data_IF_593462005605
#
_entry.id   IF_593462005605
#
_cell.length_a   1.000
_cell.length_b   1.000
_cell.length_c   1.000
_cell.angle_alpha   90.00
_cell.angle_beta   90.00
_cell.angle_gamma   90.00
#
_symmetry.space_group_name_H-M   'P 1'
#
loop_
_entity.id
_entity.type
_entity.pdbx_description
1 polymer ?
#
# COMPACT_ATOMS: atom_id res chain seq x y z
N UNK A 1 0.38 -1.17 -42.12
CA UNK A 1 -0.97 -1.35 -40.84
C UNK A 1 -1.80 -0.53 -40.60
N UNK A 2 -2.94 -1.48 -40.32
CA UNK A 2 -4.23 -1.73 -40.44
C UNK A 2 -4.55 -0.06 -39.52
N UNK A 3 -5.33 0.90 -40.13
CA UNK A 3 -5.62 2.09 -39.70
C UNK A 3 -6.73 1.90 -38.36
N UNK A 4 -7.71 1.21 -38.44
CA UNK A 4 -8.31 0.58 -37.39
C UNK A 4 -7.23 0.10 -36.10
N UNK A 5 -6.30 -0.08 -35.99
CA UNK A 5 -5.74 -1.02 -35.24
C UNK A 5 -5.45 -0.24 -34.07
N UNK A 6 -5.99 0.12 -32.88
CA UNK A 6 -5.36 1.01 -31.34
C UNK A 6 -3.74 0.50 -31.21
N UNK A 7 -3.22 1.55 -31.37
CA UNK A 7 -1.53 1.32 -31.27
C UNK A 7 -0.90 1.72 -29.53
N UNK A 8 0.01 0.65 -28.97
CA UNK A 8 0.52 1.00 -27.72
C UNK A 8 1.53 1.75 -27.64
N UNK A 9 2.52 2.67 -26.89
CA UNK A 9 3.54 2.75 -26.71
C UNK A 9 3.83 2.52 -25.47
N UNK A 10 5.20 1.84 -24.99
CA UNK A 10 5.68 1.49 -23.63
C UNK A 10 6.65 3.32 -23.41
N UNK A 11 5.87 3.70 -21.78
CA UNK A 11 6.61 4.58 -21.74
C UNK A 11 7.29 4.51 -20.39
N UNK A 12 8.64 4.66 -20.57
CA UNK A 12 9.53 4.66 -19.17
C UNK A 12 10.38 5.77 -19.14
N UNK A 13 11.20 5.60 -17.60
CA UNK A 13 12.00 6.58 -17.36
C UNK A 13 13.04 5.49 -16.59
N UNK A 14 14.56 5.40 -17.23
CA UNK A 14 15.32 4.43 -16.67
C UNK A 14 16.87 5.05 -16.29
N UNK A 15 17.42 4.62 -15.13
CA UNK A 15 19.13 4.83 -14.67
C UNK A 15 19.42 3.67 -14.10
N UNK A 16 20.58 3.15 -15.22
CA UNK A 16 21.28 1.67 -14.13
C UNK A 16 20.60 1.04 -14.21
N UNK A 17 20.00 0.59 -14.72
CA UNK A 17 19.10 -0.79 -14.98
C UNK A 17 19.69 -2.06 -16.17
N UNK A 18 20.71 -2.01 -16.61
CA UNK A 18 21.32 -3.35 -16.75
C UNK A 18 20.95 -4.26 -16.40
N UNK A 19 21.25 -4.51 -14.75
CA UNK A 19 21.20 -5.62 -14.34
C UNK A 19 19.65 -6.74 -14.89
N UNK A 20 18.36 -5.63 -14.89
CA UNK A 20 17.23 -5.79 -14.49
C UNK A 20 16.30 -5.63 -16.01
N UNK A 21 16.46 -4.81 -17.00
CA UNK A 21 15.52 -4.04 -17.62
C UNK A 21 15.38 -5.31 -18.71
N UNK A 22 15.99 -5.85 -19.34
CA UNK A 22 15.84 -7.20 -20.09
C UNK A 22 14.23 -7.96 -19.86
N UNK A 23 14.35 -8.36 -18.41
CA UNK A 23 13.41 -9.08 -18.11
C UNK A 23 12.10 -8.03 -18.33
N UNK A 24 12.10 -6.72 -18.10
CA UNK A 24 11.19 -6.18 -18.18
C UNK A 24 10.15 -5.84 -19.64
N UNK A 25 11.77 -5.23 -20.38
CA UNK A 25 11.34 -5.34 -21.84
C UNK A 25 10.94 -6.82 -22.35
N UNK A 26 11.17 -7.91 -22.32
CA UNK A 26 10.40 -9.13 -22.30
C UNK A 26 9.29 -9.29 -22.37
N UNK A 27 8.57 -9.02 -21.09
CA UNK A 27 7.48 -9.30 -20.27
C UNK A 27 6.62 -8.18 -21.43
N UNK A 28 6.61 -6.75 -21.56
CA UNK A 28 6.09 -6.26 -22.05
C UNK A 28 5.94 -6.24 -24.25
N UNK A 29 7.12 -6.86 -24.31
CA UNK A 29 7.02 -6.55 -25.79
C UNK A 29 6.06 -7.20 -26.96
N UNK A 30 5.71 -8.06 -26.17
CA UNK A 30 4.19 -8.48 -27.15
C UNK A 30 3.32 -7.64 -26.71
N UNK A 31 3.13 -6.59 -25.85
CA UNK A 31 1.97 -5.75 -25.86
C UNK A 31 1.60 -4.41 -26.58
N UNK A 32 2.93 -4.30 -27.06
CA UNK A 32 3.28 -2.79 -27.49
C UNK A 32 3.90 -2.85 -28.73
N UNK A 33 3.25 -1.56 -29.27
CA UNK A 33 3.34 -1.34 -31.16
C UNK A 33 4.59 -0.51 -31.35
N UNK A 34 5.28 0.29 -30.00
CA UNK A 34 6.19 1.37 -30.29
C UNK A 34 6.77 1.41 -28.81
N UNK A 35 7.97 2.16 -28.43
CA UNK A 35 8.84 2.45 -27.50
C UNK A 35 9.11 3.81 -27.46
N UNK A 36 8.57 4.87 -26.07
CA UNK A 36 10.10 5.94 -25.67
C UNK A 36 9.96 5.68 -24.57
N UNK A 37 11.28 5.64 -24.42
CA UNK A 37 11.96 5.33 -23.34
C UNK A 37 12.71 6.84 -23.16
N UNK A 38 12.94 7.31 -21.85
CA UNK A 38 13.94 8.72 -21.26
C UNK A 38 15.02 7.64 -20.56
N UNK A 39 16.06 7.93 -20.85
CA UNK A 39 17.60 7.59 -19.84
C UNK A 39 17.87 8.65 -19.57
N UNK A 40 17.77 8.27 -17.95
CA UNK A 40 17.81 9.80 -17.26
C UNK A 40 19.87 9.95 -16.50
N UNK A 41 20.55 9.28 -17.81
CA UNK A 41 21.76 9.52 -17.36
C UNK A 41 22.79 7.90 -16.83
N UNK A 42 22.49 6.94 -17.41
CA UNK A 42 22.62 5.51 -16.78
C UNK A 42 24.52 5.64 -17.41
N UNK A 43 25.19 5.06 -16.65
CA UNK A 43 26.64 4.74 -17.24
C UNK A 43 26.77 3.09 -17.34
N UNK A 44 26.12 2.35 -17.34
CA UNK A 44 26.16 0.87 -17.37
C UNK A 44 25.78 0.21 -18.43
N UNK A 45 25.45 0.86 -19.15
CA UNK A 45 25.29 -0.12 -20.64
C UNK A 45 23.45 -0.14 -20.60
N UNK A 46 22.84 -0.03 -19.83
CA UNK A 46 21.15 0.22 -20.16
C UNK A 46 20.83 0.69 -21.59
N UNK A 47 21.35 1.63 -21.74
CA UNK A 47 21.00 2.28 -23.28
C UNK A 47 20.81 1.19 -24.66
N UNK A 48 22.29 0.63 -24.32
CA UNK A 48 22.83 0.23 -25.50
C UNK A 48 21.76 -1.32 -25.43
N UNK A 49 21.42 -1.88 -24.42
CA UNK A 49 20.89 -2.89 -24.17
C UNK A 49 19.00 -3.11 -24.54
N UNK A 50 19.08 -1.66 -24.58
CA UNK A 50 17.21 -1.06 -24.58
C UNK A 50 17.06 -0.94 -26.77
N UNK A 51 18.43 -0.16 -27.05
CA UNK A 51 18.34 -0.38 -28.26
C UNK A 51 18.99 -1.36 -29.06
N UNK A 52 19.45 -2.03 -28.82
CA UNK A 52 19.61 -3.66 -29.04
C UNK A 52 18.60 -4.57 -28.98
N UNK A 53 17.63 -4.64 -28.15
CA UNK A 53 16.09 -5.49 -27.64
C UNK A 53 15.84 -4.47 -28.49
N UNK A 54 15.13 -3.28 -28.64
CA UNK A 54 14.20 -2.94 -29.43
C UNK A 54 14.63 -2.48 -31.35
N UNK A 55 15.58 -3.14 -31.69
CA UNK A 55 16.55 -2.96 -33.02
C UNK A 55 15.16 -3.46 -34.18
N UNK A 56 13.89 -4.36 -33.80
CA UNK A 56 13.23 -4.20 -34.58
C UNK A 56 11.60 -3.91 -34.60
N UNK A 57 11.74 -2.77 -33.12
CA UNK A 57 10.26 -2.39 -33.30
C UNK A 57 10.66 -0.88 -33.38
N UNK A 58 9.72 -0.30 -34.01
CA UNK A 58 9.84 1.39 -33.95
C UNK A 58 9.81 2.24 -32.87
N UNK A 59 10.54 2.80 -32.31
CA UNK A 59 10.84 3.76 -31.31
C UNK A 59 12.07 4.45 -30.87
N UNK A 60 12.19 5.00 -29.69
CA UNK A 60 13.01 6.02 -29.35
C UNK A 60 13.71 6.11 -27.86
N UNK A 61 14.75 6.41 -27.69
CA UNK A 61 15.51 6.56 -26.54
C UNK A 61 16.04 7.90 -26.32
N UNK A 62 15.64 8.57 -25.67
CA UNK A 62 16.03 10.00 -25.54
C UNK A 62 17.04 10.44 -24.14
N UNK A 63 17.77 10.70 -24.17
CA UNK A 63 18.69 10.77 -23.34
C UNK A 63 18.39 12.19 -22.86
N UNK A 64 18.09 12.65 -21.27
CA UNK A 64 17.77 13.92 -20.84
C UNK A 64 18.52 14.05 -19.62
N UNK A 65 18.89 14.42 -19.02
CA UNK A 65 19.04 15.20 -17.51
C UNK A 65 18.10 14.80 -16.43
N UNK A 66 17.87 14.89 -15.05
CA UNK A 66 17.55 14.08 -14.48
C UNK A 66 16.41 15.28 -13.86
N UNK A 67 15.13 15.52 -13.78
CA UNK A 67 14.16 16.32 -13.63
C UNK A 67 13.30 16.07 -12.06
N UNK A 68 13.47 14.89 -11.71
CA UNK A 68 12.69 14.22 -10.62
C UNK A 68 11.83 13.40 -11.04
N UNK A 69 11.32 12.75 -10.08
CA UNK A 69 10.19 11.43 -10.55
C UNK A 69 9.27 12.09 -11.39
N UNK A 70 8.26 13.17 -10.85
CA UNK A 70 7.60 13.61 -11.87
C UNK A 70 7.85 14.33 -12.64
N UNK A 71 8.50 15.15 -12.99
CA UNK A 71 9.77 15.68 -14.04
C UNK A 71 9.97 15.22 -14.87
N UNK A 72 10.57 14.11 -14.69
CA UNK A 72 11.09 13.18 -15.71
C UNK A 72 10.13 12.35 -16.28
N UNK A 73 9.19 11.79 -15.59
CA UNK A 73 8.19 11.18 -16.05
C UNK A 73 7.29 11.72 -16.89
N UNK A 74 6.85 13.09 -16.94
CA UNK A 74 6.42 14.23 -17.22
C UNK A 74 6.54 14.16 -18.82
N UNK A 75 8.11 14.63 -18.74
CA UNK A 75 8.60 14.52 -19.80
C UNK A 75 8.73 13.21 -20.88
N UNK A 76 8.84 12.31 -20.02
CA UNK A 76 8.35 10.79 -20.85
C UNK A 76 7.29 10.66 -21.96
N UNK A 77 6.31 11.03 -21.12
CA UNK A 77 4.98 11.55 -21.93
C UNK A 77 4.81 12.70 -22.92
N UNK A 78 5.17 13.52 -22.35
CA UNK A 78 5.00 14.49 -23.40
C UNK A 78 6.08 14.01 -24.90
N UNK A 79 6.63 13.46 -24.27
CA UNK A 79 7.89 12.88 -25.86
C UNK A 79 7.39 11.53 -26.13
N UNK A 80 6.35 11.07 -26.13
CA UNK A 80 5.39 9.76 -26.05
C UNK A 80 4.35 9.85 -27.06
N UNK A 81 3.54 11.41 -26.49
CA UNK A 81 1.99 12.05 -27.07
C UNK A 81 1.81 11.44 -28.06
N UNK A 82 2.37 11.75 -29.01
CA UNK A 82 1.79 11.50 -30.50
C UNK A 82 2.80 10.19 -31.29
N UNK A 83 3.26 9.52 -30.65
CA UNK A 83 4.00 7.92 -30.67
C UNK A 83 2.87 6.96 -30.97
N UNK A 84 1.57 6.63 -30.20
CA UNK A 84 0.31 5.78 -30.11
C UNK A 84 -0.75 6.51 -29.43
N UNK A 85 -1.81 5.73 -29.66
CA UNK A 85 -2.93 6.13 -29.19
C UNK A 85 -3.28 5.93 -28.01
N UNK A 86 -2.09 4.78 -26.63
CA UNK A 86 -2.22 4.99 -25.80
C UNK A 86 -0.02 4.73 -24.94
N UNK A 87 -0.18 5.16 -23.74
CA UNK A 87 0.74 4.73 -23.45
C UNK A 87 0.76 4.04 -21.56
N UNK A 88 1.18 2.85 -22.21
CA UNK A 88 1.79 1.56 -20.99
C UNK A 88 3.21 2.35 -20.01
N UNK A 89 2.85 2.16 -18.91
CA UNK A 89 3.65 2.08 -17.62
C UNK A 89 3.79 1.18 -16.87
N UNK A 90 5.56 0.83 -17.08
CA UNK A 90 6.40 -0.30 -16.35
C UNK A 90 6.90 0.13 -16.23
N UNK A 91 7.85 -0.10 -14.76
CA UNK A 91 8.78 0.61 -13.93
C UNK A 91 9.81 -0.49 -14.42
N UNK A 92 10.93 -0.53 -14.93
CA UNK A 92 12.10 -0.62 -15.27
C UNK A 92 12.58 -2.44 -14.70
N UNK A 93 12.24 -2.34 -13.07
CA UNK A 93 12.75 -3.63 -12.74
C UNK A 93 11.44 -4.34 -11.75
N UNK A 94 10.13 -3.80 -12.81
CA UNK A 94 9.18 -4.73 -12.93
C UNK A 94 9.10 -5.53 -14.51
N UNK A 95 8.00 -6.27 -14.05
CA UNK A 95 7.17 -7.61 -15.02
C UNK A 95 5.77 -7.32 -15.71
N UNK A 96 5.08 -7.33 -16.92
CA UNK A 96 3.98 -7.60 -16.70
C UNK A 96 3.78 -9.19 -17.38
N UNK A 97 2.69 -9.43 -16.63
CA UNK A 97 2.05 -11.14 -16.40
C UNK A 97 1.25 -11.02 -17.18
N UNK A 98 0.44 -11.66 -18.25
CA UNK A 98 -1.01 -11.69 -19.10
C UNK A 98 -1.64 -13.45 -18.80
N UNK A 99 -2.50 -13.39 -19.06
CA UNK A 99 -3.70 -14.55 -18.86
C UNK A 99 -2.95 -15.36 -19.98
N UNK A 100 -3.13 -16.90 -20.22
CA UNK A 100 -2.89 -17.82 -21.67
C UNK A 100 -3.90 -17.05 -22.22
N UNK A 101 -3.52 -16.72 -23.42
CA UNK A 101 -4.12 -16.00 -24.56
C UNK A 101 -4.51 -15.04 -24.83
N UNK A 102 -4.09 -14.10 -23.54
CA UNK A 102 -4.65 -12.35 -23.48
C UNK A 102 -4.03 -11.63 -25.06
N UNK A 103 -4.97 -11.06 -25.13
CA UNK A 103 -4.48 -10.06 -26.94
C UNK A 103 -5.31 -8.72 -26.10
N UNK A 104 -3.98 -7.30 -26.55
CA UNK A 104 -5.39 -6.67 -26.00
C UNK A 104 -6.65 -6.04 -26.73
N UNK A 105 -7.49 -6.10 -25.51
CA UNK A 105 -9.17 -5.34 -26.17
C UNK A 105 -8.96 -4.61 -26.91
N UNK A 106 -9.93 -4.45 -27.63
CA UNK A 106 -10.46 -2.79 -27.75
C UNK A 106 -10.23 -1.89 -27.07
N UNK A 107 -9.53 -0.57 -26.60
CA UNK A 107 -9.06 0.18 -26.05
C UNK A 107 -10.04 1.41 -26.46
N UNK A 108 -11.15 1.62 -25.52
CA UNK A 108 -12.09 2.56 -25.90
C UNK A 108 -12.53 3.29 -24.10
N UNK A 109 -11.25 3.30 -23.22
CA UNK A 109 -11.50 4.14 -22.53
C UNK A 109 -10.22 5.29 -22.03
N UNK A 110 -10.31 5.71 -21.49
CA UNK A 110 -9.21 7.27 -21.34
C UNK A 110 -7.90 6.47 -20.50
N UNK A 111 -8.17 5.97 -19.92
CA UNK A 111 -7.77 5.02 -18.74
C UNK A 111 -8.00 4.04 -18.12
N UNK A 112 -6.70 2.74 -18.00
CA UNK A 112 -7.11 1.36 -17.63
C UNK A 112 -6.04 1.64 -16.47
N UNK A 113 -6.83 0.75 -15.47
CA UNK A 113 -6.33 0.27 -14.37
C UNK A 113 -5.40 -0.63 -14.29
N UNK A 114 -4.47 -1.25 -13.69
CA UNK A 114 -3.76 -2.38 -13.53
C UNK A 114 -3.34 -3.12 -12.20
N UNK A 115 -3.81 -4.28 -11.68
CA UNK A 115 -3.29 -4.93 -10.36
C UNK A 115 -1.64 -4.52 -10.43
N UNK A 116 -1.35 -4.38 -9.22
CA UNK A 116 0.15 -4.82 -9.32
C UNK A 116 0.69 -5.40 -7.93
N UNK A 117 0.73 -6.14 -8.12
CA UNK A 117 1.26 -7.13 -7.11
C UNK A 117 2.85 -7.16 -6.86
N UNK A 118 2.88 -7.01 -5.40
CA UNK A 118 3.84 -6.94 -4.18
C UNK A 118 3.72 -8.17 -3.56
N UNK A 119 4.23 -9.48 -3.70
CA UNK A 119 3.89 -10.49 -2.28
C UNK A 119 2.50 -10.15 -2.19
N UNK A 120 1.70 -10.62 -0.60
CA UNK A 120 0.51 -10.71 -0.76
C UNK A 120 -0.50 -9.35 -1.08
N UNK A 121 0.83 -8.10 -1.20
CA UNK A 121 -0.53 -6.93 -1.49
C UNK A 121 -0.75 -6.85 -2.66
N UNK A 122 -2.18 -6.70 -2.71
CA UNK A 122 -1.80 -6.32 -4.81
C UNK A 122 -2.74 -4.74 -4.23
N UNK A 123 -2.33 -3.55 -5.34
CA UNK A 123 -2.69 -2.47 -5.61
C UNK A 123 -3.40 -2.54 -7.05
N UNK A 124 -3.99 -1.27 -6.66
CA UNK A 124 -4.08 -0.99 -8.47
C UNK A 124 -4.16 0.74 -9.04
N UNK A 125 -2.94 0.84 -10.10
CA UNK A 125 -3.03 2.32 -10.27
C UNK A 125 -2.75 1.80 -12.06
N UNK A 126 -3.92 3.79 -12.42
CA UNK A 126 -3.45 3.66 -13.99
C UNK A 126 -2.18 3.53 -14.42
N UNK A 127 -2.05 2.47 -15.53
CA UNK A 127 -0.78 2.21 -15.81
C UNK A 127 -1.14 2.22 -17.72
N UNK A 128 -2.53 2.00 -18.48
CA UNK A 128 -2.15 2.28 -19.56
C UNK A 128 -3.74 3.27 -19.97
N UNK A 129 -3.13 4.59 -20.21
CA UNK A 129 -3.72 5.62 -20.74
C UNK A 129 -3.69 6.54 -22.26
N UNK A 130 -4.80 6.83 -22.54
CA UNK A 130 -4.96 7.55 -23.76
C UNK A 130 -4.17 8.39 -24.37
N UNK A 131 -3.54 9.03 -25.19
CA UNK A 131 -2.35 9.95 -25.60
C UNK A 131 -3.72 11.39 -25.36
N UNK A 132 -5.10 11.20 -25.99
CA UNK A 132 -5.84 12.12 -26.32
C UNK A 132 -5.86 13.49 -24.69
N UNK A 133 -5.48 13.17 -23.96
CA UNK A 133 -5.70 13.38 -22.44
C UNK A 133 -4.55 14.26 -21.83
N UNK A 134 -4.53 15.65 -21.29
CA UNK A 134 -3.15 15.97 -20.59
C UNK A 134 -3.06 15.20 -19.54
N UNK A 135 -2.21 14.07 -19.41
CA UNK A 135 -1.90 13.40 -18.24
C UNK A 135 -0.47 14.10 -17.62
N UNK A 136 -0.55 13.78 -16.84
CA UNK A 136 1.08 14.04 -16.36
C UNK A 136 1.67 13.16 -14.88
N UNK A 137 2.66 13.04 -14.59
CA UNK A 137 2.83 12.58 -13.03
C UNK A 137 3.15 13.94 -12.30
N UNK A 138 2.49 13.61 -10.98
CA UNK A 138 2.57 14.43 -9.73
C UNK A 138 3.38 14.01 -8.79
N UNK A 139 4.14 14.65 -8.12
CA UNK A 139 4.93 14.45 -6.60
C UNK A 139 6.38 13.75 -6.80
N UNK A 140 7.16 14.94 -5.72
CA UNK A 140 8.58 14.34 -5.79
C UNK A 140 8.93 13.30 -5.58
N UNK A 141 8.06 12.27 -5.14
CA UNK A 141 8.12 10.67 -4.05
C UNK A 141 7.10 10.58 -4.03
N UNK A 142 6.58 8.96 -4.74
CA UNK A 142 5.50 8.82 -4.51
C UNK A 142 4.37 8.80 -5.24
N UNK A 143 5.04 9.62 -6.49
CA UNK A 143 3.89 10.07 -7.44
C UNK A 143 3.30 9.35 -8.17
N UNK A 144 2.08 10.16 -8.59
CA UNK A 144 0.51 9.61 -9.15
C UNK A 144 0.21 10.23 -10.54
N UNK A 145 -0.06 9.35 -11.04
CA UNK A 145 -1.08 9.59 -12.77
C UNK A 145 -1.97 10.73 -12.68
N UNK A 146 -1.64 12.02 -12.81
CA UNK A 146 -2.68 12.80 -12.60
C UNK A 146 -3.28 13.41 -14.34
N UNK A 147 -4.94 13.82 -14.24
CA UNK A 147 -5.28 14.26 -15.36
C UNK A 147 -6.19 15.37 -14.84
N UNK A 148 -6.33 16.22 -15.14
CA UNK A 148 -7.47 17.91 -14.43
C UNK A 148 -8.68 17.73 -15.43
N UNK A 149 -8.61 16.97 -16.46
CA UNK A 149 -9.40 16.92 -17.48
C UNK A 149 -10.52 15.38 -16.93
N UNK A 150 -12.21 15.87 -16.95
CA UNK A 150 -12.58 14.55 -16.28
C UNK A 150 -12.68 13.35 -17.50
N UNK A 151 -12.73 12.30 -16.95
CA UNK A 151 -12.20 11.31 -18.10
C UNK A 151 -12.98 9.92 -17.50
N UNK A 152 -13.27 8.77 -18.52
CA UNK A 152 -13.61 7.21 -17.93
C UNK A 152 -12.46 6.44 -17.72
N UNK A 153 -12.62 5.62 -16.58
CA UNK A 153 -11.51 4.90 -16.39
C UNK A 153 -12.22 3.25 -16.18
N UNK A 154 -11.65 1.92 -16.63
CA UNK A 154 -11.91 0.89 -16.25
C UNK A 154 -10.40 0.40 -15.98
N UNK A 155 -10.71 -1.23 -16.11
CA UNK A 155 -9.71 -2.33 -15.16
C UNK A 155 -9.40 -2.91 -16.86
N UNK A 156 -7.99 -3.34 -17.13
CA UNK A 156 -7.44 -3.58 -17.96
C UNK A 156 -7.51 -5.64 -17.64
N UNK A 157 -8.30 -6.13 -17.81
CA UNK A 157 -8.37 -7.45 -17.51
C UNK A 157 -7.79 -8.43 -17.88
N UNK A 158 -6.88 -9.48 -17.40
CA UNK A 158 -6.06 -10.59 -17.95
C UNK A 158 -4.57 -10.17 -17.97
N UNK A 159 -4.53 -8.89 -17.39
CA UNK A 159 -3.00 -8.36 -17.20
C UNK A 159 -2.61 -7.63 -15.50
N UNK A 160 -1.76 -8.06 -14.87
CA UNK A 160 -1.02 -7.45 -14.48
C UNK A 160 0.23 -7.31 -14.28
N UNK A 161 0.59 -6.19 -13.32
CA UNK A 161 2.05 -5.89 -13.44
C UNK A 161 2.84 -6.42 -11.80
N UNK A 162 3.66 -7.04 -11.86
CA UNK A 162 4.60 -8.04 -10.95
C UNK A 162 5.86 -7.14 -10.38
N UNK A 163 5.70 -6.57 -9.12
CA UNK A 163 6.97 -5.98 -8.88
C UNK A 163 7.74 -7.31 -7.94
N UNK A 164 9.22 -7.30 -8.99
CA UNK A 164 10.21 -8.14 -8.69
C UNK A 164 11.53 -7.36 -8.18
N UNK A 165 11.57 -5.77 -8.37
CA UNK A 165 13.03 -5.47 -7.82
C UNK A 165 13.91 -5.63 -8.01
N UNK A 166 15.38 -5.35 -7.55
CA UNK A 166 16.77 -5.65 -8.00
C UNK A 166 16.80 -4.65 -8.67
N UNK A 167 16.34 -3.52 -9.01
CA UNK A 167 16.50 -2.18 -9.40
C UNK A 167 17.75 -1.19 -9.19
N UNK A 168 18.22 -0.85 -10.09
CA UNK A 168 19.61 0.34 -9.83
C UNK A 168 19.82 1.31 -7.58
N UNK A 169 18.09 1.78 -7.75
CA UNK A 169 17.92 2.41 -6.33
C UNK A 169 17.26 1.37 -5.17
N UNK A 170 17.79 0.00 -5.03
CA UNK A 170 17.75 -1.46 -4.38
C UNK A 170 19.00 -1.33 -3.88
N UNK A 171 19.87 -1.36 -4.73
CA UNK A 171 21.09 -1.38 -4.56
C UNK A 171 22.44 -0.38 -3.48
N UNK A 172 21.53 0.76 -3.71
CA UNK A 172 21.65 2.33 -3.26
C UNK A 172 22.18 1.75 -1.41
N UNK A 173 22.88 1.25 -0.51
CA UNK A 173 23.56 1.52 0.98
C UNK A 173 21.88 0.73 1.63
N UNK A 174 21.70 1.13 3.14
CA UNK A 174 21.27 0.02 3.80
C UNK A 174 19.50 0.63 3.83
N UNK A 175 18.43 -0.17 3.51
CA UNK A 175 17.15 0.40 4.28
C UNK A 175 17.25 1.65 4.96
N UNK A 176 17.47 1.92 5.68
CA UNK A 176 17.49 2.82 6.71
C UNK A 176 17.94 4.43 5.69
N UNK A 177 19.44 3.89 4.91
CA UNK A 177 19.71 5.54 4.88
C UNK A 177 19.25 5.43 3.61
N UNK A 178 18.26 4.79 2.79
CA UNK A 178 17.07 5.22 1.35
C UNK A 178 16.06 5.81 2.29
N UNK A 179 15.42 5.24 3.23
CA UNK A 179 14.44 6.10 4.12
C UNK A 179 14.62 7.19 4.49
N UNK A 180 15.65 7.57 4.88
CA UNK A 180 16.33 8.97 5.51
C UNK A 180 16.48 9.81 4.29
N UNK A 181 16.92 9.39 3.37
CA UNK A 181 17.04 10.08 1.96
C UNK A 181 15.86 10.53 1.36
N UNK A 182 14.46 9.50 1.56
CA UNK A 182 13.14 9.72 1.09
C UNK A 182 12.32 10.90 1.92
N UNK A 183 12.67 10.92 3.20
CA UNK A 183 12.53 11.29 4.30
C UNK A 183 12.49 12.78 4.03
N UNK A 184 14.04 12.97 3.57
CA UNK A 184 14.56 14.55 3.08
C UNK A 184 13.73 15.37 1.96
N UNK A 185 13.83 14.54 0.90
CA UNK A 185 13.14 14.87 -0.57
C UNK A 185 11.36 15.12 0.01
N UNK A 186 10.76 14.82 1.04
CA UNK A 186 9.86 15.12 0.97
C UNK A 186 9.28 16.35 1.72
N UNK A 187 10.90 16.05 3.12
CA UNK A 187 10.65 17.19 3.65
C UNK A 187 10.93 18.89 2.95
N UNK A 188 11.34 18.63 2.01
CA UNK A 188 12.05 19.94 1.16
C UNK A 188 10.72 19.89 -0.08
N UNK A 189 10.18 19.05 -0.40
CA UNK A 189 8.43 18.80 -1.07
C UNK A 189 7.83 20.07 -0.30
N UNK A 190 7.78 19.56 0.91
CA UNK A 190 6.69 20.70 2.16
C UNK A 190 7.03 21.90 2.48
N UNK A 191 8.38 21.99 2.11
CA UNK A 191 8.89 23.67 2.29
C UNK A 191 8.56 24.33 1.07
N UNK A 192 7.81 23.92 0.11
CA UNK A 192 7.74 24.47 -1.56
C UNK A 192 5.71 24.21 -1.42
N UNK A 193 5.86 23.13 -0.86
CA UNK A 193 4.06 22.84 -1.06
C UNK A 193 3.74 22.35 0.45
N UNK A 194 3.44 23.22 1.19
CA UNK A 194 3.21 23.12 2.63
C UNK A 194 1.88 22.48 2.99
N UNK A 195 1.07 22.61 2.13
CA UNK A 195 -0.41 22.00 2.41
C UNK A 195 -0.06 21.11 1.50
N UNK A 196 0.81 20.05 0.77
CA UNK A 196 0.89 19.14 0.38
C UNK A 196 0.42 17.56 1.23
N UNK A 197 -0.74 17.08 1.44
CA UNK A 197 -0.73 16.37 2.44
C UNK A 197 -0.12 14.91 1.56
N UNK A 198 -0.38 14.61 0.77
CA UNK A 198 0.19 13.72 0.22
C UNK A 198 1.97 13.19 1.18
N UNK A 199 2.44 14.46 0.54
CA UNK A 199 4.11 14.43 0.83
C UNK A 199 3.95 14.41 2.55
N UNK A 200 2.89 15.03 3.68
CA UNK A 200 3.38 14.79 5.10
C UNK A 200 2.95 13.29 5.60
N UNK A 201 1.96 12.58 4.66
CA UNK A 201 2.16 11.25 5.47
C UNK A 201 2.50 10.85 4.76
N UNK A 202 3.71 10.44 3.34
CA UNK A 202 4.92 9.66 2.99
C UNK A 202 5.94 10.05 3.66
N UNK A 203 6.01 11.59 4.27
CA UNK A 203 7.31 11.85 5.31
C UNK A 203 7.52 11.17 6.57
N UNK A 204 6.78 11.10 7.21
CA UNK A 204 6.02 10.22 8.41
C UNK A 204 6.05 8.99 8.10
N UNK A 205 5.86 8.12 6.94
CA UNK A 205 6.45 6.93 6.78
C UNK A 205 7.58 7.02 6.69
N UNK A 206 7.76 7.56 5.63
CA UNK A 206 9.95 7.39 5.71
C UNK A 206 10.68 7.73 7.00
N UNK A 207 10.25 8.59 8.03
CA UNK A 207 10.93 8.58 9.13
C UNK A 207 10.40 7.35 9.91
N UNK A 208 9.32 6.56 9.96
CA UNK A 208 9.15 5.55 10.48
C UNK A 208 10.16 4.26 10.35
N UNK A 209 10.38 4.01 8.71
CA UNK A 209 11.25 3.08 8.08
C UNK A 209 12.08 3.14 8.45
N UNK A 210 12.74 4.90 8.35
CA UNK A 210 14.17 4.89 8.89
C UNK A 210 14.35 5.08 10.36
N UNK A 211 13.58 4.19 11.26
CA UNK A 211 13.51 4.44 12.34
C UNK A 211 14.05 5.54 13.08
N UNK A 212 13.00 6.29 13.03
CA UNK A 212 13.22 7.67 13.40
C UNK A 212 11.45 8.05 14.00
N UNK A 213 11.20 7.34 15.08
CA UNK A 213 10.01 7.12 15.52
C UNK A 213 9.40 8.44 16.22
N UNK A 214 10.27 9.53 16.45
CA UNK A 214 9.34 10.82 17.72
C UNK A 214 9.15 11.67 16.10
N UNK A 215 10.14 11.84 15.07
CA UNK A 215 10.06 12.69 14.12
C UNK A 215 8.68 12.08 13.15
N UNK A 216 8.59 10.50 13.19
CA UNK A 216 7.54 10.20 12.60
C UNK A 216 5.97 10.44 13.39
N UNK A 217 5.85 10.52 14.94
CA UNK A 217 4.89 11.02 15.52
C UNK A 217 4.25 12.22 14.73
N UNK A 218 5.94 13.21 14.60
CA UNK A 218 5.24 14.66 14.61
C UNK A 218 4.86 14.49 13.29
N UNK A 219 5.31 14.35 11.85
CA UNK A 219 4.72 13.84 10.59
C UNK A 219 3.42 13.62 10.55
N UNK A 220 2.82 12.62 11.23
CA UNK A 220 1.81 12.03 11.11
C UNK A 220 0.46 13.28 12.11
N UNK A 221 0.94 13.70 13.26
CA UNK A 221 0.33 14.80 13.82
C UNK A 221 0.20 15.75 12.72
N UNK A 222 0.91 16.27 12.07
CA UNK A 222 0.85 17.01 11.23
C UNK A 222 -0.21 16.92 10.06
N UNK A 223 0.14 15.47 9.65
CA UNK A 223 -0.71 14.94 8.50
C UNK A 223 -2.08 14.73 8.83
N UNK A 224 -2.70 14.62 10.11
CA UNK A 224 -3.59 14.38 10.59
C UNK A 224 -4.93 15.77 10.72
N UNK A 225 -3.50 16.62 10.79
CA UNK A 225 -4.50 17.74 11.21
C UNK A 225 -5.07 18.44 9.77
N UNK A 226 -4.28 17.99 8.66
CA UNK A 226 -4.50 18.80 7.17
C UNK A 226 -5.60 18.70 6.31
N UNK A 227 -6.51 17.92 7.08
CA UNK A 227 -7.72 17.29 6.37
C UNK A 227 -7.73 16.53 5.14
N UNK A 228 -8.46 16.60 3.84
CA UNK A 228 -8.22 15.99 2.55
C UNK A 228 -9.44 14.51 2.80
N UNK A 229 -8.60 13.55 2.00
CA UNK A 229 -8.92 12.16 1.87
C UNK A 229 -8.70 11.41 3.49
N UNK A 230 -10.37 11.21 3.79
CA UNK A 230 -10.22 10.72 4.88
C UNK A 230 -9.82 9.56 5.29
N UNK A 231 -9.42 8.27 4.77
CA UNK A 231 -8.87 7.21 5.20
C UNK A 231 -7.43 7.37 5.45
N UNK A 232 -6.97 8.41 4.72
CA UNK A 232 -5.26 8.86 4.63
C UNK A 232 -4.85 9.37 6.08
N UNK A 233 -5.98 10.34 6.49
CA UNK A 233 -6.43 11.01 8.28
C UNK A 233 -6.14 10.41 8.46
N UNK A 234 -7.08 8.91 8.95
CA UNK A 234 -7.46 7.46 9.56
C UNK A 234 -6.28 7.32 9.96
N UNK A 235 -5.47 6.77 8.98
CA UNK A 235 -4.38 6.22 8.92
C UNK A 235 -3.45 6.60 10.00
N UNK A 236 -3.19 8.30 9.21
CA UNK A 236 -2.31 9.06 10.02
C UNK A 236 -2.44 9.04 11.63
N UNK A 237 -3.70 9.14 11.81
CA UNK A 237 -3.78 9.13 13.73
C UNK A 237 -3.96 7.94 13.99
N UNK A 238 -3.91 6.50 13.34
CA UNK A 238 -3.79 5.16 14.05
C UNK A 238 -2.17 4.76 14.03
N UNK A 239 -1.28 5.31 13.16
CA UNK A 239 -0.35 5.47 12.89
C UNK A 239 0.49 6.31 14.16
N UNK A 240 -0.01 7.29 14.38
CA UNK A 240 0.60 8.36 15.48
C UNK A 240 0.25 7.94 17.20
N UNK A 241 -0.81 7.17 17.05
CA UNK A 241 -0.99 6.31 18.03
C UNK A 241 -0.65 5.24 18.43
N UNK A 242 -0.20 4.55 17.53
CA UNK A 242 0.53 3.24 18.03
C UNK A 242 2.25 4.22 17.71
N UNK A 243 2.43 4.82 17.11
CA UNK A 243 3.86 5.68 17.92
C UNK A 243 4.51 5.66 18.98
N UNK A 244 2.92 6.61 19.30
CA UNK A 244 3.06 6.97 20.89
C UNK A 244 2.84 6.08 22.12
N UNK A 245 2.59 4.87 21.54
CA UNK A 245 2.46 3.36 22.48
C UNK A 245 4.02 3.03 22.38
N UNK A 246 4.52 2.98 21.34
CA UNK A 246 5.60 2.75 21.46
C UNK A 246 7.11 3.23 21.67
N UNK A 247 6.49 4.57 21.89
CA UNK A 247 6.98 5.81 22.31
C UNK A 247 6.93 6.10 24.14
N UNK A 248 6.30 5.08 24.32
CA UNK A 248 5.26 5.11 26.09
C UNK A 248 5.31 6.55 26.11
N UNK A 249 4.55 6.99 25.42
CA UNK A 249 3.55 8.44 25.61
C UNK A 249 2.76 7.91 27.01
N UNK A 250 2.36 9.31 27.94
CA UNK A 250 1.37 9.15 29.01
C UNK A 250 0.51 8.47 28.67
N UNK A 251 -0.29 7.67 29.39
CA UNK A 251 -1.36 6.49 29.22
C UNK A 251 -2.29 7.05 28.54
N UNK A 252 -3.06 7.82 29.47
CA UNK A 252 -3.81 9.03 29.08
C UNK A 252 -4.29 9.23 27.43
N UNK A 253 -2.54 10.15 27.13
CA UNK A 253 -2.38 10.93 25.36
C UNK A 253 -2.52 9.22 24.71
N UNK A 254 -1.99 8.66 25.14
CA UNK A 254 -2.22 6.77 24.05
C UNK A 254 -3.33 6.81 23.88
N UNK A 255 -4.29 6.84 24.83
CA UNK A 255 -6.10 6.24 24.58
C UNK A 255 -6.43 7.00 23.85
N UNK A 256 -6.14 8.54 24.32
CA UNK A 256 -7.17 9.43 23.53
C UNK A 256 -6.77 9.60 21.71
N UNK A 257 -5.29 9.65 21.60
CA UNK A 257 -4.93 9.13 20.57
C UNK A 257 -5.51 8.11 19.33
N UNK A 258 -6.31 6.69 20.14
CA UNK A 258 -6.48 5.93 19.15
C UNK A 258 -8.07 6.34 19.19
N UNK A 259 -8.63 6.66 20.20
CA UNK A 259 -10.29 7.00 20.51
C UNK A 259 -10.36 8.05 19.34
N UNK A 260 -9.34 9.21 19.35
CA UNK A 260 -9.67 10.28 18.19
C UNK A 260 -9.98 9.68 16.65
N UNK A 261 -8.83 8.54 16.62
CA UNK A 261 -8.58 7.67 15.23
C UNK A 261 -10.04 6.95 14.78
N UNK A 262 -10.69 6.72 16.13
CA UNK A 262 -12.16 5.82 16.19
C UNK A 262 -13.40 6.76 15.68
N UNK A 263 -13.02 7.81 16.39
CA UNK A 263 -14.03 8.59 15.81
C UNK A 263 -13.89 9.70 14.54
N UNK A 264 -12.57 9.83 14.46
CA UNK A 264 -12.50 10.22 12.66
C UNK A 264 -13.25 9.24 11.43
N UNK A 265 -13.02 7.78 11.91
CA UNK A 265 -13.28 6.95 10.82
C UNK A 265 -14.53 5.33 11.97
N UNK A 266 -15.32 5.81 12.19
CA UNK A 266 -15.82 4.55 13.49
C UNK A 266 -15.99 3.04 12.71
N UNK A 267 -15.87 3.14 11.50
CA UNK A 267 -16.17 2.01 10.08
C UNK A 267 -15.11 0.94 10.46
N UNK A 268 -14.15 1.88 11.17
CA UNK A 268 -12.68 0.59 10.90
C UNK A 268 -12.35 0.32 12.43
N UNK A 269 -12.11 -1.25 12.12
CA UNK A 269 -11.83 -1.33 13.54
C UNK A 269 -10.61 -1.71 14.41
N UNK A 270 -9.67 -0.99 13.31
CA UNK A 270 -8.13 -0.87 13.84
C UNK A 270 -7.62 -0.49 15.07
N UNK A 271 -8.38 0.87 15.29
CA UNK A 271 -7.93 1.40 16.39
C UNK A 271 -8.42 0.63 17.92
N UNK A 272 -9.84 0.66 17.73
CA UNK A 272 -10.79 -0.02 19.20
C UNK A 272 -9.74 -1.62 19.35
N UNK A 273 -9.25 -2.25 18.59
CA UNK A 273 -8.64 -3.55 18.32
C UNK A 273 -7.43 -3.06 19.18
N UNK A 274 -6.31 -2.04 18.54
CA UNK A 274 -5.52 -1.92 18.71
C UNK A 274 -5.31 -1.53 20.65
N UNK A 275 -6.10 -0.21 20.98
CA UNK A 275 -6.37 -0.12 22.17
C UNK A 275 -7.15 -1.40 23.27
N UNK A 276 -7.61 -2.08 22.89
CA UNK A 276 -8.03 -3.34 23.37
C UNK A 276 -6.81 -4.01 23.32
N UNK A 277 -6.10 -4.65 22.48
CA UNK A 277 -4.89 -5.54 22.82
C UNK A 277 -3.89 -4.33 24.00
N UNK A 278 -3.81 -3.15 23.65
CA UNK A 278 -3.05 -2.02 24.78
C UNK A 278 -3.35 -2.55 25.92
N UNK A 279 -4.56 -2.30 26.61
CA UNK A 279 -5.57 -2.57 27.84
C UNK A 279 -5.03 -3.73 28.38
N UNK A 280 -5.13 -5.32 27.44
CA UNK A 280 -4.84 -6.20 27.72
C UNK A 280 -3.34 -6.55 27.89
N UNK A 281 -2.66 -6.13 27.51
CA UNK A 281 -1.09 -5.99 27.81
C UNK A 281 -0.73 -5.44 29.20
N UNK A 282 -1.33 -4.50 29.76
CA UNK A 282 -1.53 -3.83 31.01
C UNK A 282 -2.34 -4.50 31.50
N UNK A 283 -2.69 -5.69 31.59
CA UNK A 283 -3.94 -6.43 32.57
C UNK A 283 -5.14 -5.51 32.88
N UNK A 284 -5.36 -4.55 32.09
CA UNK A 284 -6.31 -3.48 32.25
C UNK A 284 -7.84 -4.64 31.55
N UNK A 285 -8.06 -5.82 32.31
CA UNK A 285 -9.35 -6.22 31.81
C UNK A 285 -10.61 -6.00 31.48
N UNK A 286 -11.07 -4.82 32.26
CA UNK A 286 -12.34 -4.49 32.24
C UNK A 286 -12.46 -3.42 30.67
N UNK A 287 -11.18 -2.54 30.96
CA UNK A 287 -11.19 -1.78 29.44
C UNK A 287 -10.68 -2.87 28.16
N UNK A 288 -10.25 -3.87 28.28
CA UNK A 288 -10.07 -4.25 27.02
C UNK A 288 -11.05 -5.18 26.62
N UNK A 289 -12.22 -5.51 27.41
CA UNK A 289 -13.10 -6.03 27.19
C UNK A 289 -14.20 -5.33 26.27
N UNK A 290 -14.36 -4.29 26.85
CA UNK A 290 -14.92 -3.20 26.56
C UNK A 290 -15.00 -2.81 24.81
N UNK A 291 -13.30 -2.59 24.95
CA UNK A 291 -12.83 -2.10 23.68
C UNK A 291 -13.13 -3.26 22.17
N UNK A 292 -13.07 -4.43 22.85
CA UNK A 292 -12.73 -5.44 22.09
C UNK A 292 -14.18 -5.98 21.56
N UNK A 293 -15.60 -6.22 22.63
CA UNK A 293 -16.92 -6.24 21.94
C UNK A 293 -16.76 -5.00 21.24
N UNK A 294 -16.70 -3.86 21.75
CA UNK A 294 -16.91 -2.66 20.02
C UNK A 294 -16.01 -3.21 19.05
N UNK A 295 -15.31 -3.47 19.29
CA UNK A 295 -14.21 -3.57 17.93
C UNK A 295 -14.72 -4.73 17.15
N UNK A 296 -15.91 -5.91 17.42
CA UNK A 296 -15.85 -7.49 16.74
C UNK A 296 -17.27 -6.50 16.39
N UNK A 297 -17.84 -5.55 16.39
CA UNK A 297 -18.77 -5.74 15.66
C UNK A 297 -19.03 -4.12 14.47
N UNK A 298 -17.64 -4.04 14.42
CA UNK A 298 -17.35 -3.03 13.46
C UNK A 298 -17.26 -4.11 12.56
N UNK A 299 -18.43 -4.19 11.07
CA UNK A 299 -18.07 -5.08 10.03
C UNK A 299 -16.98 -4.76 9.30
N UNK A 300 -16.88 -5.43 8.02
CA UNK A 300 -15.35 -4.95 7.04
C UNK A 300 -15.75 -3.97 6.31
N UNK A 301 -15.09 -3.09 6.57
CA UNK A 301 -15.28 -1.86 5.26
C UNK A 301 -14.78 -1.39 4.01
N UNK A 302 -15.62 -0.98 3.42
CA UNK A 302 -15.09 -0.75 1.46
C UNK A 302 -14.36 0.44 1.41
N UNK A 303 -13.51 0.75 2.34
CA UNK A 303 -12.05 1.36 2.43
C UNK A 303 -11.28 0.42 1.47
N UNK A 304 -10.54 1.43 0.89
CA UNK A 304 -9.39 0.90 -0.38
C UNK A 304 -8.00 0.95 0.49
N UNK A 305 -7.62 1.92 1.80
CA UNK A 305 -6.07 2.41 1.96
C UNK A 305 -6.04 1.94 3.12
N UNK A 306 -4.65 0.42 2.83
CA UNK A 306 -4.12 0.44 4.25
C UNK A 306 -5.43 -0.28 4.90
N UNK A 307 -6.63 -1.06 4.81
CA UNK A 307 -7.15 -1.99 5.80
C UNK A 307 -6.69 -2.94 6.29
N UNK A 308 -6.24 -3.16 7.63
CA UNK A 308 -6.20 -4.17 8.25
C UNK A 308 -7.37 -5.25 8.42
N UNK A 309 -7.57 -6.37 7.24
CA UNK A 309 -8.45 -6.97 7.57
C UNK A 309 -8.62 -7.78 8.37
N UNK A 310 -7.21 -8.18 9.16
CA UNK A 310 -7.15 -9.40 10.24
C UNK A 310 -7.91 -8.79 11.42
N UNK A 311 -7.91 -7.55 11.59
CA UNK A 311 -9.04 -6.90 12.74
C UNK A 311 -10.79 -7.29 12.58
N UNK A 312 -11.25 -7.23 11.26
CA UNK A 312 -12.08 -8.02 11.40
C UNK A 312 -12.62 -9.38 11.08
N UNK A 313 -11.58 -10.09 10.44
CA UNK A 313 -11.43 -11.40 10.30
C UNK A 313 -11.48 -12.01 11.78
N UNK A 314 -10.20 -11.83 12.23
CA UNK A 314 -10.46 -12.71 13.92
C UNK A 314 -9.79 -12.05 14.65
N UNK A 315 -8.40 -11.14 14.68
CA UNK A 315 -7.75 -10.40 15.95
C UNK A 315 -9.22 -9.62 16.74
N UNK A 316 -9.71 -9.34 16.30
CA UNK A 316 -10.71 -8.27 17.20
C UNK A 316 -11.71 -9.26 18.25
N UNK A 317 -11.91 -10.66 17.16
CA UNK A 317 -12.74 -11.34 18.08
C UNK A 317 -11.72 -12.16 18.98
N UNK A 318 -10.42 -12.66 18.96
CA UNK A 318 -9.58 -13.47 19.76
C UNK A 318 -9.33 -12.28 20.97
N UNK A 319 -8.85 -10.81 20.89
CA UNK A 319 -9.12 -9.79 21.60
C UNK A 319 -10.30 -10.17 22.91
N UNK A 320 -11.67 -10.29 22.35
CA UNK A 320 -12.58 -10.14 22.74
C UNK A 320 -12.72 -11.42 23.72
N UNK A 321 -12.86 -12.74 23.29
CA UNK A 321 -12.32 -14.08 23.81
C UNK A 321 -11.38 -14.15 25.41
N UNK A 322 -10.19 -13.32 24.80
CA UNK A 322 -9.17 -13.92 25.48
C UNK A 322 -9.95 -12.74 26.87
N UNK A 323 -10.68 -11.55 26.95
CA UNK A 323 -10.72 -10.15 27.69
C UNK A 323 -11.74 -10.43 27.91
N UNK A 324 -12.82 -11.08 27.77
CA UNK A 324 -13.95 -12.00 27.89
C UNK A 324 -13.74 -13.24 29.36
N UNK A 325 -12.32 -14.07 29.10
CA UNK A 325 -11.90 -14.74 29.90
C UNK A 325 -11.76 -14.30 31.36
N UNK A 326 -10.70 -12.86 31.18
CA UNK A 326 -10.49 -12.64 32.46
C UNK A 326 -11.50 -11.56 33.14
N UNK A 327 -12.58 -10.95 32.98
CA UNK A 327 -13.35 -10.35 33.57
C UNK A 327 -14.96 -11.56 34.13
N UNK A 328 -14.43 -12.86 33.68
CA UNK A 328 -15.63 -13.68 34.06
C UNK A 328 -16.66 -14.29 33.12
N UNK A 329 -16.59 -13.91 32.12
CA UNK A 329 -17.23 -13.97 30.85
C UNK A 329 -17.52 -15.21 30.24
N UNK A 330 -16.98 -16.59 31.13
CA UNK A 330 -16.47 -17.79 30.44
C UNK A 330 -17.20 -18.02 29.14
N UNK A 331 -18.48 -17.97 29.15
CA UNK A 331 -19.66 -18.45 28.58
C UNK A 331 -19.28 -17.79 27.09
N UNK A 332 -19.21 -16.13 26.73
CA UNK A 332 -18.58 -15.55 25.71
C UNK A 332 -17.39 -15.75 25.08
N UNK A 333 -16.02 -16.09 26.14
CA UNK A 333 -15.19 -16.40 25.93
C UNK A 333 -15.22 -17.91 24.93
N UNK A 334 -16.13 -18.75 25.75
CA UNK A 334 -16.03 -20.12 24.69
C UNK A 334 -16.61 -19.89 23.31
N UNK A 335 -17.58 -19.37 23.59
CA UNK A 335 -18.59 -18.50 22.08
C UNK A 335 -17.15 -18.30 20.90
N UNK A 336 -17.02 -17.26 21.70
CA UNK A 336 -15.91 -16.66 20.74
C UNK A 336 -14.68 -17.42 19.95
N UNK A 337 -14.19 -18.24 20.63
CA UNK A 337 -12.90 -19.51 20.58
C UNK A 337 -13.85 -20.61 19.69
N UNK A 338 -14.81 -21.01 19.88
CA UNK A 338 -15.42 -21.52 19.02
C UNK A 338 -15.82 -21.21 17.65
N UNK A 339 -16.16 -19.98 17.10
CA UNK A 339 -16.44 -19.03 15.85
C UNK A 339 -14.59 -18.87 15.29
N UNK A 340 -14.10 -18.78 16.28
CA UNK A 340 -12.42 -18.63 15.57
C UNK A 340 -12.23 -19.85 15.02
N UNK A 341 -11.81 -21.12 15.82
CA UNK A 341 -12.07 -21.98 15.12
C UNK A 341 -12.61 -22.52 13.90
N UNK A 342 -14.23 -22.24 14.27
CA UNK A 342 -15.26 -22.82 13.16
C UNK A 342 -15.50 -21.89 11.73
N UNK A 343 -15.11 -20.43 11.62
CA UNK A 343 -15.09 -19.61 10.44
C UNK A 343 -14.15 -19.92 9.96
N UNK A 344 -13.60 -20.65 9.74
CA UNK A 344 -12.35 -20.94 8.70
C UNK A 344 -10.93 -19.32 7.89
N UNK A 345 -11.49 -18.41 9.14
CA UNK A 345 -10.37 -17.12 8.89
C UNK A 345 -9.24 -16.75 10.31
N UNK A 346 -9.22 -17.77 10.87
CA UNK A 346 -7.75 -18.32 11.96
C UNK A 346 -6.74 -18.52 11.49
N UNK A 347 -5.72 -17.95 11.18
CA UNK A 347 -4.35 -18.45 10.97
C UNK A 347 -3.73 -19.74 11.38
N UNK A 348 -3.32 -20.31 10.88
CA UNK A 348 -2.82 -21.93 11.37
C UNK A 348 -2.33 -21.91 12.31
N UNK A 349 -0.97 -21.27 12.63
CA UNK A 349 -0.16 -21.39 13.51
C UNK A 349 -0.93 -20.25 15.11
N UNK A 350 -2.42 -19.77 14.84
CA UNK A 350 -2.91 -19.48 15.97
C UNK A 350 -4.01 -20.92 16.58
N UNK A 351 -4.40 -21.51 15.57
CA UNK A 351 -4.95 -22.84 16.04
C UNK A 351 -4.86 -23.24 17.56
N UNK A 352 -3.48 -23.99 17.67
CA UNK A 352 -3.37 -24.24 19.24
C UNK A 352 -3.65 -23.39 20.41
N UNK A 353 -3.13 -21.75 20.28
CA UNK A 353 -3.16 -20.97 20.86
C UNK A 353 -4.85 -20.86 21.68
N UNK A 354 -5.76 -21.27 20.61
CA UNK A 354 -7.05 -20.78 20.17
C UNK A 354 -7.75 -21.84 21.05
N UNK A 355 -7.57 -22.80 20.75
CA UNK A 355 -7.95 -24.62 21.23
C UNK A 355 -7.82 -24.56 22.77
N UNK A 356 -6.44 -23.86 22.89
CA UNK A 356 -5.97 -24.31 24.76
C UNK A 356 -6.83 -22.78 25.49
N UNK A 357 -6.87 -21.54 24.92
CA UNK A 357 -8.34 -20.94 25.63
C UNK A 357 -9.64 -21.21 25.17
N UNK A 358 -10.17 -22.18 24.45
CA UNK A 358 -11.52 -23.03 24.39
C UNK A 358 -11.48 -23.46 25.87
N UNK A 359 -10.38 -24.33 25.84
CA UNK A 359 -9.93 -25.21 27.19
C UNK A 359 -10.46 -24.63 27.87
N UNK A 360 -9.48 -23.57 28.70
CA UNK A 360 -9.78 -22.64 29.75
C UNK A 360 -10.86 -22.49 30.36
N UNK A 361 -12.07 -21.91 29.18
CA UNK A 361 -13.26 -21.42 29.14
C UNK A 361 -13.44 -22.42 29.76
N UNK A 362 -14.01 -23.64 29.19
CA UNK A 362 -14.69 -25.00 29.32
C UNK A 362 -14.32 -25.57 30.76
N UNK A 363 -13.18 -25.41 30.80
CA UNK A 363 -13.11 -25.67 32.55
C UNK A 363 -13.70 -24.75 33.59
N UNK A 364 -13.70 -23.55 33.67
CA UNK A 364 -14.47 -22.49 34.28
C UNK A 364 -15.99 -22.91 34.24
N UNK A 365 -16.86 -23.55 32.83
CA UNK A 365 -18.17 -23.87 33.08
C UNK A 365 -18.43 -25.09 33.32
N UNK A 366 -17.57 -25.84 33.59
CA UNK A 366 -17.92 -27.21 34.12
C UNK A 366 -18.32 -27.36 35.74
N UNK A 367 -19.18 -27.59 36.45
CA UNK A 367 -19.22 -27.88 37.57
C UNK A 367 -18.67 -29.08 38.09
N UNK A 368 -18.23 -29.78 37.69
CA UNK A 368 -17.36 -31.24 38.35
C UNK A 368 -15.98 -30.02 38.54
N UNK A 369 -15.57 -29.31 38.07
CA UNK A 369 -14.12 -28.35 38.48
C UNK A 369 -14.45 -27.44 39.63
N UNK A 370 -15.21 -27.45 40.01
CA UNK A 370 -15.60 -25.86 41.09
C UNK A 370 -15.55 -26.28 42.42
N UNK A 371 -15.34 -28.05 42.17
CA UNK A 371 -15.32 -28.71 44.01
C UNK A 371 -14.09 -29.13 44.35
N UNK A 372 -13.04 -28.59 43.45
CA UNK A 372 -11.29 -28.88 44.59
C UNK A 372 -10.63 -27.48 44.56
N UNK A 373 -11.48 -26.93 45.61
CA UNK A 373 -10.64 -25.45 46.12
C UNK A 373 -11.22 -25.30 47.79
#
# INVERSE_FOLDING_TARGET
MDPLKTTVCLNMIVKNEAPVIRRCLESVRPLIDTWVIVDTGSTDGTQDIIREFFSDLPGVLHERPWKGFDGSRSEAIDLARSSADYLLFVDADDVMEVQPGFCMPELTLDSYRLAVHHRPVIHWRPALVSTRLPWKYVGVLHEYLDCEVKHNHGVLEGAHILIVGGGARQGEGSEREKYLRDAEILRQGLIKEPDNARYAFYLAQSWRDAGEPEKSLAAYDLRAGMGGFAEEVFCAQLYAARLAATLKKPPAEVVDRFLRAHEGRPSRAEALGSLARLCRNESRWPLAYMFARQAVRIPRPDDILFVEFDWHDWRALDELAVAAYWVGEYQESLECCERLLGEGRLPADQHDRVTANLDFARRKLDPQYQVVA
#
